data_IF_967120556047
#
_entry.id   IF_967120556047
#
_cell.length_a   1.000
_cell.length_b   1.000
_cell.length_c   1.000
_cell.angle_alpha   90.00
_cell.angle_beta   90.00
_cell.angle_gamma   90.00
#
_symmetry.space_group_name_H-M   'P 1'
#
loop_
_entity.id
_entity.type
_entity.pdbx_description
1 polymer ?
#
# COMPACT_ATOMS: atom_id res chain seq x y z
N UNK A 1 -4.55 -5.00 11.01
CA UNK A 1 -5.29 -4.60 10.49
C UNK A 1 -5.15 -2.60 10.23
N UNK A 2 -6.09 -2.46 9.21
CA UNK A 2 -5.84 -0.52 9.15
C UNK A 2 -6.19 0.19 9.81
N UNK A 3 -5.95 1.73 9.77
CA UNK A 3 -6.25 2.56 10.98
C UNK A 3 -6.03 3.83 10.30
N UNK A 4 -6.79 4.74 9.82
CA UNK A 4 -6.59 6.17 9.47
C UNK A 4 -6.24 6.82 10.74
N UNK A 5 -5.34 7.40 10.91
CA UNK A 5 -4.62 7.96 12.29
C UNK A 5 -3.73 8.87 11.57
N UNK A 6 -2.82 9.83 12.71
CA UNK A 6 -1.89 10.46 12.69
C UNK A 6 -0.77 9.73 13.39
N UNK A 7 0.25 9.26 12.48
CA UNK A 7 2.10 8.90 13.14
C UNK A 7 2.70 9.87 13.72
N UNK A 8 2.26 10.84 12.99
CA UNK A 8 3.00 12.37 14.09
C UNK A 8 1.79 13.82 13.43
N UNK A 9 1.86 14.93 14.68
CA UNK A 9 1.20 15.67 14.24
C UNK A 9 0.90 16.18 13.03
N UNK A 10 0.10 16.59 12.22
CA UNK A 10 -0.27 16.87 10.74
C UNK A 10 -0.04 16.45 9.77
N UNK A 11 0.30 14.93 10.21
CA UNK A 11 0.58 13.96 8.71
C UNK A 11 -0.19 13.02 9.05
N UNK A 12 -1.57 13.06 8.35
CA UNK A 12 -2.46 11.65 8.70
C UNK A 12 -1.98 10.86 8.03
N UNK A 13 -2.68 9.44 7.68
CA UNK A 13 -2.58 8.81 6.51
C UNK A 13 -3.29 7.04 7.09
N UNK A 14 -3.37 6.18 5.68
CA UNK A 14 -4.03 4.67 6.54
C UNK A 14 -2.81 4.39 6.65
N UNK A 15 -2.38 3.61 7.75
CA UNK A 15 -1.92 2.98 8.40
C UNK A 15 -1.74 0.86 8.86
N UNK A 16 -0.68 0.74 8.16
CA UNK A 16 -1.04 -1.33 8.28
C UNK A 16 -0.64 -0.93 9.34
N UNK A 17 -0.45 -1.44 10.63
CA UNK A 17 0.19 -1.85 12.05
C UNK A 17 0.43 -3.33 11.51
N UNK A 18 1.52 -3.63 11.11
CA UNK A 18 2.61 -4.60 10.89
C UNK A 18 2.44 -5.96 11.46
N UNK A 19 2.70 -7.03 11.10
CA UNK A 19 2.66 -8.21 12.04
C UNK A 19 3.65 -8.30 13.05
N UNK A 20 3.13 -8.99 13.99
CA UNK A 20 4.01 -9.84 15.25
C UNK A 20 4.66 -10.78 14.49
N UNK A 21 6.07 -10.61 14.88
CA UNK A 21 7.38 -11.85 14.70
C UNK A 21 6.58 -12.88 14.96
N UNK A 22 6.83 -13.87 14.69
CA UNK A 22 6.57 -15.03 15.50
C UNK A 22 7.87 -14.96 16.26
N UNK A 23 7.55 -16.05 17.55
CA UNK A 23 8.68 -16.23 18.60
C UNK A 23 9.90 -16.66 17.60
N UNK A 24 10.26 -16.99 16.38
CA UNK A 24 11.78 -17.11 15.96
C UNK A 24 12.08 -15.94 15.33
N UNK A 25 11.50 -15.23 15.16
CA UNK A 25 11.91 -13.79 14.55
C UNK A 25 11.84 -13.98 13.36
N UNK A 26 10.85 -13.85 12.86
CA UNK A 26 10.11 -14.48 10.90
C UNK A 26 9.03 -13.90 11.05
N UNK A 27 9.01 -12.88 10.25
CA UNK A 27 7.81 -12.05 9.93
C UNK A 27 6.52 -12.91 9.85
N UNK A 28 5.35 -12.88 10.63
CA UNK A 28 4.12 -13.44 9.70
C UNK A 28 3.52 -12.53 8.42
N UNK A 29 3.61 -13.60 7.44
CA UNK A 29 3.70 -13.40 5.90
C UNK A 29 2.21 -12.76 6.14
N UNK A 30 1.50 -12.77 6.62
CA UNK A 30 -0.24 -11.95 6.34
C UNK A 30 -0.39 -11.22 8.00
N UNK A 31 -0.39 -10.04 8.07
CA UNK A 31 -0.73 -9.16 9.06
C UNK A 31 -1.21 -7.90 9.00
N UNK A 32 -0.91 -7.39 8.66
CA UNK A 32 -1.46 -5.74 8.16
C UNK A 32 -2.72 -5.92 7.72
N UNK A 33 -3.40 -7.20 7.12
CA UNK A 33 -4.66 -6.98 6.62
C UNK A 33 -5.16 -6.26 5.21
N UNK A 34 -6.34 -6.17 4.56
CA UNK A 34 -6.68 -6.20 3.65
C UNK A 34 -7.02 -4.28 4.19
N UNK A 35 -7.40 -3.27 3.01
CA UNK A 35 -8.12 -2.75 2.94
C UNK A 35 -8.26 -1.97 1.27
N UNK A 36 -9.44 -1.31 1.01
CA UNK A 36 -10.04 -1.63 -0.13
C UNK A 36 -10.71 -0.24 -0.65
N UNK A 37 -10.83 0.41 -1.64
CA UNK A 37 -11.08 2.13 -2.04
C UNK A 37 -11.80 1.68 -3.36
N UNK A 38 -13.02 2.11 -2.97
CA UNK A 38 -13.34 2.64 -4.84
C UNK A 38 -12.72 3.45 -5.29
N UNK A 39 -12.47 3.61 -6.77
CA UNK A 39 -12.01 4.44 -7.51
C UNK A 39 -12.31 4.41 -8.81
N UNK A 40 -12.16 5.56 -10.17
CA UNK A 40 -12.37 5.79 -10.90
C UNK A 40 -11.80 6.08 -12.13
N UNK A 41 -11.17 5.13 -12.75
CA UNK A 41 -10.13 5.30 -13.91
C UNK A 41 -11.04 5.36 -15.09
N UNK A 42 -10.22 6.44 -16.12
CA UNK A 42 -10.64 6.51 -17.01
C UNK A 42 -9.68 6.80 -18.07
N UNK A 43 -8.54 6.76 -17.81
CA UNK A 43 -7.15 6.44 -18.32
C UNK A 43 -6.55 5.91 -17.97
N UNK A 44 -6.71 4.81 -17.07
CA UNK A 44 -6.14 3.44 -16.43
C UNK A 44 -4.74 3.60 -15.74
N UNK A 45 -4.50 5.06 -15.30
CA UNK A 45 -3.29 5.43 -14.60
C UNK A 45 -3.66 5.45 -13.29
N UNK A 46 -3.33 4.84 -12.18
CA UNK A 46 -3.45 4.85 -10.65
C UNK A 46 -2.01 5.36 -10.27
N UNK A 47 -1.74 6.34 -9.37
CA UNK A 47 -0.98 7.30 -8.55
C UNK A 47 -1.07 6.66 -7.12
N UNK A 48 -0.05 5.96 -6.47
CA UNK A 48 -0.63 5.72 -5.46
C UNK A 48 0.85 5.82 -4.29
N UNK A 49 0.29 7.09 -3.65
CA UNK A 49 1.85 8.12 -2.78
C UNK A 49 1.44 7.16 -1.15
N UNK A 50 2.82 6.86 -0.48
CA UNK A 50 2.81 5.83 0.33
C UNK A 50 4.14 6.66 0.94
N UNK A 51 4.41 6.06 2.54
CA UNK A 51 5.81 6.38 3.18
C UNK A 51 6.98 5.47 2.67
N UNK A 52 7.98 5.98 2.38
CA UNK A 52 9.43 5.10 2.40
C UNK A 52 10.06 5.75 3.37
N UNK A 53 10.48 5.04 3.87
CA UNK A 53 11.90 4.76 5.12
C UNK A 53 12.96 4.05 5.18
N UNK A 54 13.81 4.05 5.86
CA UNK A 54 14.89 2.68 6.01
C UNK A 54 14.63 1.85 7.23
N UNK A 55 14.04 1.76 7.53
CA UNK A 55 13.77 0.54 9.05
C UNK A 55 12.68 0.71 9.45
N UNK A 56 12.42 -0.75 9.90
CA UNK A 56 10.57 -0.65 10.55
C UNK A 56 9.26 -0.60 9.45
N UNK A 57 9.55 -0.70 8.59
CA UNK A 57 8.71 -0.88 6.99
C UNK A 57 8.19 -2.33 6.52
N UNK A 58 7.52 -2.30 6.19
CA UNK A 58 6.95 -3.71 5.21
C UNK A 58 6.90 -2.90 3.84
N UNK A 59 6.42 -3.90 2.85
CA UNK A 59 5.60 -3.54 1.61
C UNK A 59 4.21 -4.18 1.39
N UNK A 60 3.55 -3.49 0.40
CA UNK A 60 2.20 -3.92 0.09
C UNK A 60 2.02 -4.01 -1.37
N UNK A 61 0.96 -4.66 -1.15
CA UNK A 61 0.32 -5.51 -2.85
C UNK A 61 -0.28 -4.61 -3.09
N UNK A 62 -0.85 -3.88 -4.01
CA UNK A 62 -1.85 -2.74 -4.82
C UNK A 62 -2.75 -3.92 -5.62
N UNK A 63 -3.85 -4.04 -5.96
CA UNK A 63 -4.24 -4.54 -7.15
C UNK A 63 -5.61 -4.22 -7.38
N UNK A 64 -6.71 -3.94 -8.82
CA UNK A 64 -7.99 -3.76 -9.02
C UNK A 64 -8.47 -5.14 -8.74
N UNK A 65 -9.70 -4.96 -8.47
CA UNK A 65 -11.38 -6.11 -8.71
C UNK A 65 -10.89 -7.07 -8.72
N UNK A 66 -10.13 -7.90 -8.62
CA UNK A 66 -9.65 -9.67 -8.34
C UNK A 66 -9.83 -9.53 -6.56
N UNK A 67 -9.77 -11.06 -6.68
CA UNK A 67 -9.68 -11.66 -4.82
C UNK A 67 -8.57 -11.07 -4.31
N UNK A 68 -7.03 -11.48 -5.74
CA UNK A 68 -5.95 -11.65 -5.40
C UNK A 68 -5.05 -10.95 -6.61
N UNK A 69 -3.83 -10.80 -6.43
CA UNK A 69 -3.27 -9.91 -6.84
C UNK A 69 -2.81 -10.63 -8.38
N UNK A 70 -2.98 -10.14 -9.56
CA UNK A 70 -2.65 -10.60 -10.74
C UNK A 70 -1.38 -9.71 -11.05
N UNK A 71 -0.88 -10.30 -12.89
CA UNK A 71 0.46 -9.61 -12.98
C UNK A 71 0.26 -8.25 -14.04
N UNK A 72 -1.53 -8.19 -14.31
CA UNK A 72 -1.42 -7.17 -15.26
C UNK A 72 -2.14 -6.21 -14.80
N UNK A 73 -2.77 -6.32 -13.31
CA UNK A 73 -3.39 -5.11 -12.41
C UNK A 73 -2.97 -5.28 -11.05
N UNK A 74 -1.84 -5.53 -10.96
CA UNK A 74 -0.74 -5.25 -9.68
C UNK A 74 0.48 -4.54 -10.04
N UNK A 75 0.33 -4.06 -8.57
CA UNK A 75 2.16 -3.89 -8.39
C UNK A 75 2.70 -3.98 -6.68
N UNK A 76 3.67 -3.91 -6.67
CA UNK A 76 4.27 -4.02 -5.50
C UNK A 76 4.78 -2.70 -4.65
N UNK A 77 4.86 -2.16 -3.65
CA UNK A 77 4.92 -0.77 -3.25
C UNK A 77 5.71 -1.10 -2.07
N UNK A 78 7.15 -1.24 -1.88
CA UNK A 78 7.93 -1.21 -0.86
C UNK A 78 8.54 -0.05 -0.46
N UNK A 79 8.03 0.19 0.90
CA UNK A 79 8.45 1.32 1.94
C UNK A 79 10.20 1.36 2.13
N UNK A 80 10.57 0.03 2.19
CA UNK A 80 12.09 0.63 2.38
C UNK A 80 12.99 1.53 1.68
N UNK A 81 13.49 2.21 1.87
CA UNK A 81 14.43 3.06 0.84
C UNK A 81 15.53 3.15 1.96
N UNK A 82 16.67 3.21 0.91
CA UNK A 82 18.19 2.81 1.30
C UNK A 82 18.59 4.39 1.77
N UNK A 83 17.84 5.58 1.41
CA UNK A 83 17.71 6.92 1.97
C UNK A 83 17.47 6.92 3.59
N UNK A 84 18.22 7.76 4.27
CA UNK A 84 18.26 7.56 5.64
C UNK A 84 17.20 8.24 6.82
N UNK A 85 16.30 8.63 5.43
CA UNK A 85 15.26 9.91 5.75
C UNK A 85 14.03 9.16 5.68
N UNK A 86 12.74 9.44 5.89
CA UNK A 86 11.66 9.08 5.93
C UNK A 86 11.11 10.25 4.75
N UNK A 87 10.44 9.93 3.88
CA UNK A 87 9.79 10.62 2.76
C UNK A 87 8.44 9.98 2.49
N UNK A 88 7.84 10.99 1.56
CA UNK A 88 6.86 10.72 0.75
C UNK A 88 7.30 9.87 -1.19
N UNK A 89 6.35 9.13 -0.93
CA UNK A 89 6.72 8.53 -2.14
C UNK A 89 5.91 7.96 -3.27
N UNK A 90 5.61 7.59 -4.43
CA UNK A 90 4.46 7.18 -5.50
C UNK A 90 5.26 6.41 -6.16
N UNK A 91 4.35 5.31 -6.45
CA UNK A 91 4.14 4.40 -7.62
C UNK A 91 2.83 4.68 -8.72
N UNK A 92 3.22 4.16 -10.09
CA UNK A 92 2.37 4.47 -10.76
C UNK A 92 1.89 3.38 -11.23
N UNK A 93 0.56 2.37 -11.29
CA UNK A 93 0.48 1.56 -11.76
C UNK A 93 -0.54 1.67 -13.23
N UNK A 94 -0.77 0.75 -14.28
CA UNK A 94 -1.72 1.79 -15.57
C UNK A 94 -2.07 -0.08 -15.38
N UNK A 95 -3.45 0.11 -15.40
CA UNK A 95 -4.76 -0.90 -15.66
C UNK A 95 -4.97 -1.28 -17.03
N UNK A 96 -5.04 -2.52 -17.16
CA UNK A 96 -5.61 -3.08 -18.26
C UNK A 96 -7.41 -3.16 -18.33
N UNK A 97 -8.06 -2.79 -17.42
CA UNK A 97 -9.10 -2.68 -17.45
C UNK A 97 -9.63 -1.89 -18.07
N UNK A 98 -10.84 -2.07 -18.31
CA UNK A 98 -11.65 -1.39 -19.28
C UNK A 98 -12.03 0.26 -18.36
N UNK A 99 -12.30 1.32 -18.68
CA UNK A 99 -12.11 2.49 -18.00
C UNK A 99 -13.83 2.55 -17.23
N UNK A 100 -13.72 2.77 -15.87
CA UNK A 100 -14.92 3.13 -14.75
C UNK A 100 -14.63 2.81 -13.29
N UNK A 101 -15.71 2.57 -12.68
CA UNK A 101 -15.92 2.26 -11.46
C UNK A 101 -15.06 1.14 -10.80
N UNK A 102 -13.74 0.91 -10.00
CA UNK A 102 -13.07 -0.57 -9.80
C UNK A 102 -13.23 -0.25 -8.17
N UNK A 103 -12.56 -1.55 -7.53
CA UNK A 103 -11.82 -1.53 -6.22
C UNK A 103 -10.57 -1.72 -6.25
N UNK A 104 -9.92 -0.44 -6.18
CA UNK A 104 -8.37 -1.25 -5.50
C UNK A 104 -7.74 -1.43 -3.96
N UNK A 105 -7.92 -2.49 -4.16
CA UNK A 105 -7.14 -3.24 -3.03
C UNK A 105 -5.58 -3.15 -2.45
N UNK A 106 -5.83 -2.91 -1.66
CA UNK A 106 -4.45 -3.53 -0.57
C UNK A 106 -4.07 -4.25 0.40
N UNK A 107 -3.31 -4.72 0.34
CA UNK A 107 -2.45 -6.02 1.34
C UNK A 107 -1.32 -6.23 1.80
N UNK A 108 -1.11 -5.08 3.19
CA UNK A 108 0.28 -5.39 3.70
C UNK A 108 1.10 -6.60 4.17
N UNK A 109 2.02 -6.55 4.23
CA UNK A 109 2.78 -7.83 4.19
C UNK A 109 4.62 -7.04 5.45
N UNK A 110 4.50 -8.04 6.40
CA UNK A 110 5.48 -7.51 7.10
C UNK A 110 5.30 -6.78 8.23
N UNK A 111 6.45 -5.61 8.47
CA UNK A 111 6.79 -4.45 9.21
C UNK A 111 5.22 -3.70 8.86
N UNK A 112 5.13 -2.34 9.51
CA UNK A 112 4.21 -0.93 9.52
C UNK A 112 4.53 -1.00 7.58
N UNK A 113 3.00 -0.03 7.50
CA UNK A 113 3.19 0.65 6.32
C UNK A 113 2.13 1.57 6.62
N UNK A 114 2.39 2.68 5.18
CA UNK A 114 1.82 3.85 5.80
C UNK A 114 1.21 4.19 4.24
N UNK A 115 -0.13 4.20 4.05
CA UNK A 115 -0.27 5.02 2.74
C UNK A 115 -0.69 6.57 2.99
N UNK A 116 -0.63 7.27 2.19
CA UNK A 116 -0.52 9.02 2.02
C UNK A 116 -1.74 9.21 0.92
N UNK A 117 -2.19 8.64 -0.05
CA UNK A 117 -2.57 9.04 -0.90
C UNK A 117 -3.32 8.39 -2.02
N UNK A 118 -4.21 8.77 -2.88
CA UNK A 118 -4.27 7.85 -4.07
C UNK A 118 -5.00 8.83 -4.86
N UNK A 119 -4.55 8.64 -6.33
CA UNK A 119 -5.02 9.32 -7.71
C UNK A 119 -5.24 8.68 -8.46
N UNK A 120 -6.06 8.89 -9.21
CA UNK A 120 -6.43 8.47 -10.69
C UNK A 120 -6.95 9.04 -11.61
N UNK A 121 -7.08 8.90 -12.92
CA UNK A 121 -7.28 9.65 -14.26
C UNK A 121 -8.04 8.60 -15.19
#
# INVERSE_FOLDING_TARGET
>A
AWSFEEDVPGKPGWIAAGGSVSASGNPLTHTGGQISFDVVTESGWIQVEFLGTYQNIGFVSAWLDDEEPTDENSCRLDGLWVDHTSQSRYSLMKTQLAPGRHTLNFRAYGMKFKLLGIATC
#
